data_IF_413903187294
#
_entry.id   IF_413903187294
#
_cell.length_a   1.000
_cell.length_b   1.000
_cell.length_c   1.000
_cell.angle_alpha   90.00
_cell.angle_beta   90.00
_cell.angle_gamma   90.00
#
_symmetry.space_group_name_H-M   'P 1'
#
loop_
_entity.id
_entity.type
_entity.pdbx_description
1 polymer ?
#
# COMPACT_ATOMS: atom_id res chain seq x y z
N UNK A 1 -0.97 -44.21 -13.83
CA UNK A 1 -1.38 -42.82 -15.05
C UNK A 1 -2.75 -42.45 -14.55
N UNK A 2 -3.96 -42.68 -14.68
CA UNK A 2 -4.71 -41.80 -14.03
C UNK A 2 -4.45 -40.92 -12.64
N UNK A 3 -3.92 -41.55 -11.86
CA UNK A 3 -3.94 -40.37 -10.20
C UNK A 3 -2.38 -40.01 -10.71
N UNK A 4 -1.38 -39.98 -11.47
CA UNK A 4 -0.12 -39.11 -11.53
C UNK A 4 -0.45 -37.92 -12.63
N UNK A 5 -1.86 -37.41 -13.24
CA UNK A 5 -2.64 -36.85 -13.91
C UNK A 5 -3.32 -36.23 -12.88
N UNK A 6 -4.16 -36.73 -12.09
CA UNK A 6 -4.82 -35.89 -11.36
C UNK A 6 -3.53 -34.96 -10.02
N UNK A 7 -2.85 -35.78 -9.91
CA UNK A 7 -1.67 -35.10 -8.78
C UNK A 7 -0.82 -34.03 -9.85
N UNK A 8 -0.64 -33.76 -10.97
CA UNK A 8 -0.33 -33.15 -11.86
C UNK A 8 -1.19 -31.65 -12.03
N UNK A 9 -2.25 -32.04 -12.41
CA UNK A 9 -3.24 -31.27 -12.10
C UNK A 9 -3.71 -30.25 -10.75
N UNK A 10 -3.58 -31.22 -9.64
CA UNK A 10 -3.35 -30.39 -8.18
C UNK A 10 -2.50 -29.28 -8.10
N UNK A 11 -1.05 -30.03 -8.90
CA UNK A 11 -0.24 -28.94 -8.37
C UNK A 11 0.03 -28.06 -9.11
N UNK A 12 -0.90 -27.93 -10.38
CA UNK A 12 -0.62 -26.62 -11.28
C UNK A 12 -1.75 -25.58 -10.90
N UNK A 13 -2.96 -26.32 -10.31
CA UNK A 13 -3.59 -25.33 -9.96
C UNK A 13 -3.37 -24.68 -8.57
N UNK A 14 -2.90 -25.27 -7.50
CA UNK A 14 -2.02 -25.19 -6.77
C UNK A 14 -1.12 -24.06 -7.18
N UNK A 15 -0.11 -24.11 -7.80
CA UNK A 15 1.05 -23.35 -8.25
C UNK A 15 0.55 -21.78 -8.65
N UNK A 16 -0.81 -21.89 -9.36
CA UNK A 16 -1.47 -20.95 -10.17
C UNK A 16 -1.85 -19.88 -8.98
N UNK A 17 -2.79 -20.41 -8.70
CA UNK A 17 -3.47 -19.98 -7.39
C UNK A 17 -1.99 -19.50 -6.00
N UNK A 18 -0.80 -19.70 -6.05
CA UNK A 18 0.13 -19.27 -4.94
C UNK A 18 0.44 -18.02 -6.17
N UNK A 19 0.81 -18.26 -7.29
CA UNK A 19 1.16 -16.92 -8.08
C UNK A 19 0.28 -15.78 -8.23
N UNK A 20 -1.00 -15.97 -8.19
CA UNK A 20 -2.20 -14.97 -7.88
C UNK A 20 -2.20 -14.42 -6.64
N UNK A 21 -1.98 -15.14 -5.42
CA UNK A 21 -1.94 -14.69 -3.76
C UNK A 21 -0.06 -13.34 -3.45
N UNK A 22 0.58 -14.42 -4.44
CA UNK A 22 1.80 -13.46 -4.04
C UNK A 22 1.94 -12.55 -4.73
N UNK A 23 1.04 -12.11 -5.84
CA UNK A 23 0.71 -10.67 -6.47
C UNK A 23 -0.09 -10.10 -6.14
N UNK A 24 -1.16 -10.29 -5.57
CA UNK A 24 -2.17 -9.26 -4.95
C UNK A 24 -1.72 -9.07 -3.34
N UNK A 25 -1.51 -10.26 -2.82
CA UNK A 25 -1.22 -10.17 -1.59
C UNK A 25 -0.54 -8.76 -1.17
N UNK A 26 0.43 -8.41 -1.35
CA UNK A 26 1.41 -7.20 -1.15
C UNK A 26 0.14 -5.86 -1.03
N UNK A 27 -0.86 -5.89 -2.01
CA UNK A 27 -1.38 -5.00 -2.67
C UNK A 27 -2.85 -4.48 -1.79
N UNK A 28 -3.36 -6.08 -1.19
CA UNK A 28 -4.72 -6.35 -0.33
C UNK A 28 -3.56 -5.81 1.07
N UNK A 29 -2.83 -6.36 2.02
CA UNK A 29 -2.21 -6.06 2.99
C UNK A 29 -1.98 -3.90 2.76
N UNK A 30 -0.96 -3.63 1.72
CA UNK A 30 -1.34 -2.42 1.59
C UNK A 30 -2.50 -1.32 2.28
N UNK A 31 -3.43 -1.92 1.32
CA UNK A 31 -4.77 -1.19 1.41
C UNK A 31 -5.44 -1.61 2.78
N UNK A 32 -4.89 -2.56 3.90
CA UNK A 32 -5.68 -2.98 5.10
C UNK A 32 -5.05 -2.11 5.91
N UNK A 33 -3.35 -1.81 5.61
CA UNK A 33 -2.51 -0.86 6.39
C UNK A 33 -2.96 0.90 6.08
N UNK A 34 -3.01 0.81 5.07
CA UNK A 34 -3.62 2.70 4.60
C UNK A 34 -5.45 2.61 5.40
N UNK A 35 -6.17 1.57 5.43
CA UNK A 35 -6.90 1.59 6.28
C UNK A 35 -7.29 1.52 7.61
N UNK A 36 -5.91 0.96 8.50
CA UNK A 36 -6.02 1.13 9.70
C UNK A 36 -5.15 2.36 9.88
N UNK A 37 -4.27 2.71 9.36
CA UNK A 37 -3.81 4.14 9.60
C UNK A 37 -5.03 5.44 9.44
N UNK A 38 -5.94 4.74 8.75
CA UNK A 38 -6.83 5.63 8.29
C UNK A 38 -7.69 6.05 9.82
N UNK A 39 -7.94 4.65 10.98
CA UNK A 39 -8.41 4.55 11.98
C UNK A 39 -7.82 5.60 12.94
N UNK A 40 -8.31 6.73 13.56
CA UNK A 40 -7.85 7.40 14.86
C UNK A 40 -6.55 7.43 14.99
N UNK A 41 -5.83 6.38 14.58
CA UNK A 41 -4.59 5.90 15.16
C UNK A 41 -3.70 7.02 14.70
N UNK A 42 -3.64 8.04 13.93
CA UNK A 42 -3.30 9.06 12.85
C UNK A 42 -4.61 10.45 13.48
N UNK A 43 -5.24 10.36 14.25
CA UNK A 43 -5.84 11.54 15.18
C UNK A 43 -4.61 12.47 15.24
N UNK A 44 -4.78 13.76 15.18
CA UNK A 44 -3.36 14.92 15.65
C UNK A 44 -3.07 14.66 17.12
N UNK A 45 -3.55 14.19 17.46
CA UNK A 45 -3.38 14.29 19.12
C UNK A 45 -1.97 13.12 19.61
N UNK A 46 -2.43 11.73 19.04
CA UNK A 46 -1.88 10.98 18.88
C UNK A 46 0.04 10.76 18.15
N UNK A 47 -0.46 11.05 17.08
CA UNK A 47 0.81 11.71 16.09
C UNK A 47 1.81 12.63 16.77
N UNK A 48 1.15 13.82 17.63
CA UNK A 48 1.82 14.97 18.55
C UNK A 48 2.52 14.35 19.64
N UNK A 49 1.83 13.39 20.12
CA UNK A 49 2.80 12.70 21.49
C UNK A 49 3.86 11.78 20.78
N UNK A 50 3.84 11.41 19.93
CA UNK A 50 5.96 10.70 18.96
C UNK A 50 6.44 11.67 18.79
N UNK A 51 5.66 12.49 17.79
CA UNK A 51 6.85 13.59 16.90
C UNK A 51 7.30 15.04 17.67
N UNK A 52 6.32 15.50 18.88
CA UNK A 52 7.14 16.34 19.57
C UNK A 52 7.89 15.88 20.37
N UNK A 53 8.15 14.79 21.26
CA UNK A 53 9.33 14.38 22.09
C UNK A 53 10.52 14.10 21.02
N UNK A 54 10.19 13.83 19.89
CA UNK A 54 11.20 13.62 19.21
C UNK A 54 12.28 14.45 18.94
N UNK A 55 11.19 15.72 18.18
CA UNK A 55 11.27 16.76 17.81
C UNK A 55 12.18 18.03 19.12
N UNK A 56 11.81 17.84 20.57
CA UNK A 56 12.29 18.22 21.84
C UNK A 56 13.65 18.09 21.93
N UNK A 57 13.81 16.50 21.62
CA UNK A 57 15.50 16.04 21.80
C UNK A 57 15.80 16.58 20.54
N UNK A 58 15.68 16.46 19.25
CA UNK A 58 16.06 16.86 18.50
C UNK A 58 17.06 18.35 18.56
N UNK A 59 16.06 19.21 18.68
CA UNK A 59 15.64 20.49 18.73
C UNK A 59 15.68 20.73 19.74
N UNK A 60 15.87 21.28 20.72
CA UNK A 60 15.21 21.63 22.87
C UNK A 60 14.59 23.17 21.82
N UNK A 61 14.81 23.99 21.25
CA UNK A 61 14.69 25.33 21.36
C UNK A 61 13.35 25.85 19.99
N UNK A 62 13.19 24.66 19.08
CA UNK A 62 11.97 24.95 18.62
C UNK A 62 10.58 25.20 18.81
N UNK A 63 10.52 26.17 18.47
CA UNK A 63 9.01 27.00 18.53
C UNK A 63 8.01 25.96 18.24
N UNK A 64 6.85 26.26 18.65
CA UNK A 64 5.59 25.40 19.27
C UNK A 64 4.96 25.53 17.57
N UNK A 65 5.21 26.47 16.74
CA UNK A 65 4.51 26.47 15.67
C UNK A 65 5.54 25.88 14.40
N UNK A 66 6.61 25.62 14.51
CA UNK A 66 7.21 25.19 13.86
C UNK A 66 7.09 23.60 14.39
N UNK A 67 6.80 22.94 15.20
CA UNK A 67 6.06 21.54 15.44
C UNK A 67 5.19 21.89 14.96
N UNK A 68 4.23 22.45 14.51
CA UNK A 68 2.60 22.41 13.97
C UNK A 68 2.98 21.88 12.92
N UNK A 69 4.27 22.74 12.26
CA UNK A 69 4.38 23.15 10.85
C UNK A 69 4.62 21.43 10.05
N UNK A 70 5.98 20.95 11.30
CA UNK A 70 6.72 19.76 10.51
C UNK A 70 5.39 18.70 10.63
N UNK A 71 4.32 18.97 11.64
CA UNK A 71 3.67 17.60 11.56
C UNK A 71 3.36 17.72 10.99
N UNK A 72 2.19 18.93 10.25
CA UNK A 72 1.55 18.94 9.09
C UNK A 72 2.06 18.12 7.41
N UNK A 73 3.21 18.96 7.71
CA UNK A 73 4.53 18.04 6.32
C UNK A 73 4.36 16.79 6.48
N UNK A 74 4.89 16.33 7.85
CA UNK A 74 5.09 15.12 7.93
C UNK A 74 3.34 14.30 7.40
N UNK A 75 2.84 14.45 7.90
CA UNK A 75 1.07 14.28 7.09
C UNK A 75 0.98 14.17 5.98
N UNK A 76 1.32 15.09 4.86
CA UNK A 76 1.07 15.36 3.71
C UNK A 76 2.56 14.41 2.85
N UNK A 77 3.19 13.97 3.25
CA UNK A 77 4.65 13.05 3.00
C UNK A 77 4.03 11.92 3.14
N UNK A 78 3.37 11.58 4.12
CA UNK A 78 3.27 10.67 4.92
C UNK A 78 2.02 10.00 3.53
N UNK A 79 0.97 10.54 3.40
CA UNK A 79 0.06 10.57 2.80
C UNK A 79 0.58 10.18 1.29
N UNK A 80 1.15 10.71 1.15
CA UNK A 80 2.09 10.94 -0.72
C UNK A 80 2.43 9.91 -0.57
N UNK A 81 3.58 9.33 -0.10
CA UNK A 81 3.77 7.65 0.32
C UNK A 81 2.84 6.94 0.41
N UNK A 82 2.09 6.62 0.99
CA UNK A 82 1.09 5.70 1.00
C UNK A 82 0.35 5.76 -0.40
N UNK A 83 -0.51 6.25 -1.20
CA UNK A 83 -0.76 6.63 -2.45
C UNK A 83 -0.51 5.75 -3.58
N UNK A 84 1.35 7.04 -2.98
CA UNK A 84 2.31 6.15 -4.71
C UNK A 84 2.67 4.75 -4.43
N UNK A 85 2.66 4.52 -3.59
CA UNK A 85 3.15 2.45 -3.25
C UNK A 85 1.93 1.94 -3.38
N UNK A 86 0.90 2.43 -3.21
CA UNK A 86 -0.42 1.83 -3.41
C UNK A 86 -0.50 1.80 -5.23
N UNK A 87 -0.44 2.89 -5.35
CA UNK A 87 -0.16 2.81 -7.46
C UNK A 87 0.93 1.96 -7.25
N UNK A 88 2.25 2.09 -7.27
CA UNK A 88 3.50 1.00 -7.42
C UNK A 88 2.84 -0.61 -7.18
N UNK A 89 2.11 -0.86 -6.22
CA UNK A 89 1.67 -2.05 -5.60
C UNK A 89 0.15 -2.46 -6.59
N UNK A 90 -0.51 -1.78 -6.84
CA UNK A 90 -1.78 -1.81 -8.18
C UNK A 90 -1.12 -2.36 -9.51
N UNK A 91 -0.02 -1.53 -10.22
CA UNK A 91 1.08 -1.18 -11.09
C UNK A 91 1.27 -2.90 -11.46
N UNK A 92 2.01 -3.73 -10.01
CA UNK A 92 2.92 -4.40 -10.30
C UNK A 92 1.77 -5.78 -10.41
N UNK A 93 0.56 -5.44 -9.56
CA UNK A 93 -0.33 -6.69 -9.15
C UNK A 93 -1.61 -6.52 -10.64
N UNK A 94 -1.48 -5.28 -11.49
CA UNK A 94 -2.47 -5.94 -12.66
C UNK A 94 -1.25 -5.58 -13.81
N UNK A 95 -0.21 -5.63 -13.85
CA UNK A 95 0.91 -5.48 -14.70
C UNK A 95 0.90 -6.38 -16.05
N UNK A 96 0.15 -8.03 -15.64
CA UNK A 96 -0.11 -8.58 -16.80
C UNK A 96 -1.91 -8.21 -17.38
N UNK A 97 -2.56 -8.07 -16.86
CA UNK A 97 -3.72 -7.92 -17.22
C UNK A 97 -4.40 -6.32 -17.91
N UNK A 98 -3.15 -5.59 -16.98
CA UNK A 98 -3.89 -4.28 -17.69
C UNK A 98 -3.45 -3.52 -18.99
N UNK A 99 -2.50 -4.36 -19.57
CA UNK A 99 -1.54 -3.64 -20.79
C UNK A 99 -2.62 -3.80 -21.96
N UNK A 100 -3.17 -5.54 -21.70
CA UNK A 100 -4.18 -6.25 -23.08
C UNK A 100 -5.62 -5.45 -23.01
N UNK A 101 -5.99 -5.18 -21.58
CA UNK A 101 -7.21 -5.08 -21.52
C UNK A 101 -7.72 -3.47 -21.35
N UNK A 102 -6.72 -2.60 -20.87
CA UNK A 102 -6.74 -1.09 -21.31
C UNK A 102 -6.46 -0.56 -22.43
N UNK A 103 -5.59 -1.25 -23.16
CA UNK A 103 -5.81 -0.92 -24.55
C UNK A 103 -6.78 -0.91 -25.04
N UNK A 104 -7.44 -2.49 -24.73
CA UNK A 104 -8.25 -3.11 -26.19
C UNK A 104 -10.13 -2.17 -25.79
N UNK A 105 -9.81 -2.04 -24.30
CA UNK A 105 -11.20 -1.36 -24.05
C UNK A 105 -11.08 0.31 -23.87
N UNK A 106 -10.01 1.00 -24.07
CA UNK A 106 -10.00 2.09 -24.24
C UNK A 106 -10.47 2.66 -25.11
N UNK A 107 -10.53 2.05 -26.47
CA UNK A 107 -10.46 2.09 -27.91
C UNK A 107 -12.49 2.40 -28.22
N UNK A 108 -13.15 1.52 -27.28
CA UNK A 108 -14.41 1.00 -27.12
C UNK A 108 -15.07 2.43 -26.49
N UNK A 109 -14.77 3.12 -25.93
CA UNK A 109 -15.19 4.13 -24.79
C UNK A 109 -15.14 5.61 -25.34
N UNK A 110 -14.24 5.44 -26.83
CA UNK A 110 -14.09 6.63 -27.09
C UNK A 110 -15.22 6.57 -28.70
#
# INVERSE_FOLDING_TARGET
MVADAERSELRERRRRAWARFRRYGPLIVWMGFIFYASTRAFAGENTSRIIRPLLLWLFPEISDEKIVLVHFVTRKVAHFVEYALLALLAARAFSSSSQQFLQRRWFLIS
#
